data_IF_406523408723
#
_entry.id   IF_406523408723
#
_cell.length_a   1.000
_cell.length_b   1.000
_cell.length_c   1.000
_cell.angle_alpha   90.00
_cell.angle_beta   90.00
_cell.angle_gamma   90.00
#
_symmetry.space_group_name_H-M   'P 1'
#
loop_
_entity.id
_entity.type
_entity.pdbx_description
1 polymer ?
#
# COMPACT_ATOMS: atom_id res chain seq x y z
N UNK A 1 -42.48 26.34 10.99
CA UNK A 1 -41.78 25.57 9.63
C UNK A 1 -40.58 26.67 9.77
N UNK A 2 -39.72 25.80 9.53
CA UNK A 2 -38.08 26.62 9.61
C UNK A 2 -37.71 25.88 8.86
N UNK A 3 -36.90 26.44 7.14
CA UNK A 3 -36.34 25.78 6.53
C UNK A 3 -34.76 26.06 6.42
N UNK A 4 -34.12 25.25 6.72
CA UNK A 4 -32.49 25.93 6.68
C UNK A 4 -31.98 25.52 5.03
N UNK A 5 -31.77 26.73 4.65
CA UNK A 5 -31.13 26.61 3.09
C UNK A 5 -29.17 26.02 3.52
N UNK A 6 -28.86 24.75 2.92
CA UNK A 6 -27.47 24.09 3.31
C UNK A 6 -26.69 24.82 1.84
N UNK A 7 -26.09 25.94 1.74
CA UNK A 7 -25.38 25.98 0.51
C UNK A 7 -24.34 25.04 0.25
N UNK A 8 -23.99 24.39 -0.78
CA UNK A 8 -23.60 23.79 -1.55
C UNK A 8 -22.14 24.86 -2.21
N UNK A 9 -20.71 24.34 -1.83
CA UNK A 9 -19.57 25.20 -2.25
C UNK A 9 -18.62 24.09 -3.05
N UNK A 10 -19.22 23.79 -4.28
CA UNK A 10 -18.35 23.21 -5.11
C UNK A 10 -17.42 24.14 -5.33
N UNK A 11 -15.74 23.54 -5.12
CA UNK A 11 -14.72 24.10 -5.10
C UNK A 11 -14.18 23.39 -6.39
N UNK A 12 -14.45 23.84 -7.27
CA UNK A 12 -14.02 23.37 -8.96
C UNK A 12 -12.14 23.23 -8.75
N UNK A 13 -11.99 21.93 -8.88
CA UNK A 13 -10.34 22.00 -8.72
C UNK A 13 -9.84 21.95 -10.63
N UNK A 14 -9.27 22.87 -10.68
CA UNK A 14 -8.95 23.26 -11.96
C UNK A 14 -7.49 22.12 -12.48
N UNK A 15 -7.62 21.15 -12.77
CA UNK A 15 -6.58 20.35 -13.18
C UNK A 15 -5.74 21.33 -14.14
N UNK A 16 -4.56 21.54 -13.94
CA UNK A 16 -3.54 21.81 -14.82
C UNK A 16 -2.56 20.71 -15.52
N UNK A 17 -2.95 20.68 -17.02
CA UNK A 17 -2.65 19.57 -17.70
C UNK A 17 -1.29 20.45 -18.00
N UNK A 18 -0.28 19.50 -18.38
CA UNK A 18 1.11 19.96 -19.09
C UNK A 18 1.06 19.99 -20.56
N UNK A 19 0.87 20.87 -20.85
CA UNK A 19 1.09 20.74 -22.63
C UNK A 19 2.51 20.61 -23.09
N UNK A 20 2.69 19.38 -23.66
CA UNK A 20 3.68 18.31 -24.01
C UNK A 20 4.32 18.95 -25.77
N UNK A 21 5.07 19.98 -25.35
CA UNK A 21 5.37 20.56 -26.49
C UNK A 21 6.18 19.45 -27.50
N UNK A 22 5.52 19.15 -28.69
CA UNK A 22 6.17 18.46 -30.21
C UNK A 22 7.29 18.85 -30.35
N UNK A 23 8.50 18.62 -30.33
CA UNK A 23 9.85 18.52 -30.65
C UNK A 23 9.18 18.14 -32.43
N UNK A 24 8.92 18.40 -33.71
CA UNK A 24 9.09 17.92 -34.75
C UNK A 24 10.64 18.93 -35.09
N UNK A 25 11.48 17.81 -35.02
CA UNK A 25 12.88 17.86 -35.83
C UNK A 25 13.47 17.22 -36.99
N UNK A 26 12.49 17.89 -38.31
CA UNK A 26 13.02 16.75 -39.37
C UNK A 26 14.47 17.33 -39.53
N UNK A 27 15.51 16.06 -39.39
CA UNK A 27 16.58 16.11 -40.40
C UNK A 27 16.61 14.75 -40.34
N UNK A 28 16.55 14.20 -41.92
CA UNK A 28 17.09 13.63 -42.36
C UNK A 28 18.09 13.28 -42.19
N UNK A 29 19.61 12.79 -41.75
CA UNK A 29 20.40 12.22 -42.46
C UNK A 29 20.44 10.83 -42.01
N UNK A 30 20.08 10.47 -43.64
CA UNK A 30 20.37 9.00 -43.55
C UNK A 30 21.05 7.99 -43.47
N UNK A 31 21.60 7.30 -42.37
CA UNK A 31 22.67 5.99 -42.69
C UNK A 31 22.43 5.06 -43.87
N UNK A 32 23.14 4.89 -44.49
CA UNK A 32 22.66 3.49 -45.72
C UNK A 32 23.00 2.47 -44.89
N UNK A 33 22.98 1.99 -43.73
CA UNK A 33 22.89 0.97 -42.97
C UNK A 33 21.53 0.57 -42.61
N UNK A 34 21.17 -0.92 -43.46
CA UNK A 34 19.99 -1.13 -42.75
C UNK A 34 20.31 -1.30 -41.10
N UNK A 35 18.73 -1.02 -40.13
CA UNK A 35 18.84 -0.71 -39.00
C UNK A 35 19.09 -2.50 -38.41
N UNK A 36 20.09 -2.26 -38.09
CA UNK A 36 20.13 -3.91 -37.35
C UNK A 36 19.57 -3.70 -35.78
N UNK A 37 18.21 -4.00 -36.12
CA UNK A 37 17.52 -4.57 -35.05
C UNK A 37 17.86 -5.46 -34.16
N UNK A 38 19.05 -5.49 -33.56
CA UNK A 38 19.03 -6.37 -32.03
C UNK A 38 18.60 -5.61 -30.96
N UNK A 39 17.31 -6.93 -30.61
CA UNK A 39 16.46 -6.41 -29.29
C UNK A 39 17.48 -7.14 -28.04
N UNK A 40 17.64 -5.79 -27.12
CA UNK A 40 18.61 -5.98 -26.06
C UNK A 40 17.96 -7.36 -25.15
N UNK A 41 18.92 -8.25 -24.94
CA UNK A 41 17.97 -9.65 -24.16
C UNK A 41 16.92 -9.15 -22.61
N UNK A 42 17.07 -7.70 -21.96
CA UNK A 42 15.84 -7.52 -21.25
C UNK A 42 14.68 -7.24 -22.03
N UNK A 43 14.60 -6.50 -23.22
CA UNK A 43 13.53 -6.37 -24.27
C UNK A 43 13.32 -7.36 -24.70
N UNK A 44 13.44 -8.59 -25.06
CA UNK A 44 13.98 -9.79 -25.69
C UNK A 44 12.66 -10.93 -24.41
N UNK A 45 13.28 -10.66 -23.40
CA UNK A 45 12.47 -11.76 -22.13
C UNK A 45 11.32 -10.50 -22.03
N UNK A 46 11.10 -9.68 -21.91
CA UNK A 46 10.09 -8.82 -21.51
C UNK A 46 8.98 -9.03 -22.81
N UNK A 47 9.76 -9.13 -24.06
CA UNK A 47 8.60 -9.48 -25.43
C UNK A 47 8.12 -11.34 -24.94
N UNK A 48 8.51 -12.03 -24.68
CA UNK A 48 8.51 -13.52 -24.34
C UNK A 48 7.27 -13.71 -23.44
N UNK A 49 8.17 -12.43 -22.21
CA UNK A 49 7.12 -12.59 -20.85
C UNK A 49 5.47 -11.93 -21.43
N UNK A 50 5.57 -10.78 -22.17
CA UNK A 50 4.01 -10.26 -22.71
C UNK A 50 3.47 -11.12 -24.15
N UNK A 51 3.85 -12.25 -24.50
CA UNK A 51 3.69 -13.27 -25.68
C UNK A 51 3.35 -14.33 -25.02
N UNK A 52 3.35 -15.07 -23.29
CA UNK A 52 2.82 -15.73 -22.57
C UNK A 52 1.66 -15.13 -21.89
N UNK A 53 1.84 -13.84 -21.72
CA UNK A 53 0.60 -13.18 -21.04
C UNK A 53 -0.47 -13.06 -22.08
N UNK A 54 -0.36 -12.58 -23.40
CA UNK A 54 -1.42 -12.40 -24.40
C UNK A 54 -2.43 -13.16 -24.92
N UNK A 55 -1.93 -14.65 -24.09
CA UNK A 55 -3.41 -15.39 -24.20
C UNK A 55 -4.49 -15.27 -23.42
N UNK A 56 -4.20 -14.47 -22.37
CA UNK A 56 -5.20 -13.66 -21.19
C UNK A 56 -5.61 -12.20 -21.83
N UNK A 57 -5.40 -11.90 -22.88
CA UNK A 57 -5.62 -10.60 -23.71
C UNK A 57 -7.37 -10.24 -23.68
N UNK A 58 -7.80 -9.42 -23.38
CA UNK A 58 -9.15 -8.77 -24.07
C UNK A 58 -9.16 -8.89 -25.57
N UNK A 59 -10.01 -9.86 -26.21
CA UNK A 59 -10.59 -9.59 -27.75
C UNK A 59 -11.51 -9.28 -27.56
N UNK A 60 -12.37 -8.69 -28.77
CA UNK A 60 -13.90 -8.17 -29.17
C UNK A 60 -14.69 -9.86 -28.74
N UNK A 61 -14.25 -10.82 -29.05
CA UNK A 61 -14.64 -12.11 -28.76
C UNK A 61 -14.88 -12.49 -27.41
N UNK A 62 -13.63 -12.15 -26.62
CA UNK A 62 -13.62 -12.27 -25.22
C UNK A 62 -13.99 -11.66 -24.72
N UNK A 63 -14.29 -10.60 -24.75
CA UNK A 63 -15.25 -9.36 -24.17
C UNK A 63 -15.89 -9.57 -23.39
N UNK A 64 -17.03 -10.22 -23.92
CA UNK A 64 -18.55 -9.99 -22.84
C UNK A 64 -18.50 -11.47 -21.78
N UNK A 65 -17.44 -12.36 -22.20
CA UNK A 65 -17.32 -13.31 -21.11
C UNK A 65 -16.17 -12.56 -19.89
N UNK A 66 -15.21 -12.26 -20.48
CA UNK A 66 -13.90 -11.49 -19.32
C UNK A 66 -15.26 -10.14 -18.95
N UNK A 67 -16.17 -9.65 -18.74
CA UNK A 67 -17.04 -9.11 -18.34
C UNK A 67 -17.74 -9.78 -17.23
N UNK A 68 -18.23 -10.57 -17.53
CA UNK A 68 -19.10 -11.37 -16.86
C UNK A 68 -18.59 -12.01 -15.87
N UNK A 69 -17.07 -12.97 -16.01
CA UNK A 69 -16.56 -13.25 -15.06
C UNK A 69 -15.71 -12.07 -14.21
N UNK A 70 -15.24 -10.61 -14.51
CA UNK A 70 -14.97 -10.13 -13.57
C UNK A 70 -16.24 -9.51 -12.65
N UNK A 71 -16.79 -9.55 -12.70
CA UNK A 71 -18.73 -9.04 -12.14
C UNK A 71 -18.74 -10.53 -11.20
N UNK A 72 -18.96 -11.81 -11.45
CA UNK A 72 -19.54 -12.54 -11.22
C UNK A 72 -18.00 -13.50 -10.31
N UNK A 73 -16.78 -13.46 -10.53
CA UNK A 73 -15.84 -14.29 -9.94
C UNK A 73 -15.70 -13.09 -8.15
N UNK A 74 -16.38 -13.75 -7.51
CA UNK A 74 -15.89 -13.39 -6.20
C UNK A 74 -14.69 -13.47 -5.69
N UNK A 75 -13.80 -12.56 -5.52
CA UNK A 75 -12.39 -12.50 -5.58
C UNK A 75 -12.69 -13.33 -4.35
N UNK A 76 -11.74 -14.76 -4.57
CA UNK A 76 -11.17 -15.68 -4.15
C UNK A 76 -11.38 -16.44 -2.95
N UNK A 77 -12.68 -16.45 -2.56
CA UNK A 77 -13.28 -16.85 -1.09
C UNK A 77 -12.89 -17.59 -0.56
N UNK A 78 -10.78 -17.99 -1.04
CA UNK A 78 -10.25 -18.79 -0.23
C UNK A 78 -9.11 -17.81 0.74
N UNK A 79 -9.61 -16.31 0.31
CA UNK A 79 -9.24 -15.88 1.64
C UNK A 79 -10.38 -15.20 2.44
N UNK A 80 -11.68 -15.83 2.39
CA UNK A 80 -12.80 -15.70 3.32
C UNK A 80 -13.08 -16.93 4.18
N UNK A 81 -12.59 -17.78 3.44
CA UNK A 81 -12.88 -19.32 3.80
C UNK A 81 -11.92 -19.44 4.77
N UNK A 82 -10.33 -18.97 4.53
CA UNK A 82 -9.83 -18.64 5.94
C UNK A 82 -10.34 -18.01 6.83
N UNK A 83 -11.75 -18.22 7.09
CA UNK A 83 -11.87 -17.35 8.64
C UNK A 83 -11.20 -17.77 9.17
N UNK A 84 -10.00 -16.70 9.95
CA UNK A 84 -9.35 -16.86 11.07
C UNK A 84 -9.97 -16.93 12.24
N UNK A 85 -11.45 -16.40 12.60
CA UNK A 85 -12.31 -16.98 13.03
C UNK A 85 -13.33 -18.42 13.12
N UNK A 86 -12.94 -19.16 13.46
CA UNK A 86 -13.74 -19.94 13.53
C UNK A 86 -14.92 -19.90 14.50
N UNK A 87 -14.54 -18.93 15.93
CA UNK A 87 -14.92 -18.71 17.15
C UNK A 87 -15.72 -17.10 17.00
N UNK A 88 -16.86 -16.85 17.88
CA UNK A 88 -16.56 -15.54 18.44
C UNK A 88 -15.38 -15.37 19.46
N UNK A 89 -15.24 -15.99 19.89
CA UNK A 89 -13.79 -15.79 21.03
C UNK A 89 -12.33 -15.57 20.23
N UNK A 90 -12.13 -15.88 19.30
CA UNK A 90 -11.13 -15.86 18.42
C UNK A 90 -11.31 -14.43 17.70
N UNK A 91 -12.27 -13.50 17.44
CA UNK A 91 -12.69 -12.37 17.00
C UNK A 91 -12.43 -11.31 17.74
N UNK A 92 -13.08 -11.81 19.44
CA UNK A 92 -12.76 -11.11 20.42
C UNK A 92 -11.48 -10.84 20.62
N UNK A 93 -10.76 -11.85 21.19
CA UNK A 93 -9.42 -11.77 21.04
C UNK A 93 -8.49 -11.44 20.14
N UNK A 94 -8.81 -11.40 18.55
CA UNK A 94 -7.86 -10.43 17.45
C UNK A 94 -8.76 -8.98 18.22
N UNK A 95 -10.08 -8.55 17.83
CA UNK A 95 -9.89 -7.49 18.58
C UNK A 95 -9.39 -6.54 19.47
N UNK A 96 -9.37 -7.34 20.74
CA UNK A 96 -8.43 -7.03 21.63
C UNK A 96 -6.65 -6.87 21.55
N UNK A 97 -6.44 -7.70 20.89
CA UNK A 97 -4.81 -7.67 20.15
C UNK A 97 -4.47 -6.48 19.59
N UNK A 98 -5.62 -6.14 18.29
CA UNK A 98 -5.31 -5.04 17.69
C UNK A 98 -6.00 -3.67 18.16
N UNK A 99 -6.25 -3.41 19.22
CA UNK A 99 -6.56 -2.09 20.08
C UNK A 99 -5.44 -1.95 21.05
N UNK A 100 -4.07 -2.80 21.52
CA UNK A 100 -3.16 -2.70 22.02
C UNK A 100 -2.14 -2.26 21.19
N UNK A 101 -2.01 -2.92 19.89
CA UNK A 101 -1.20 -2.90 18.54
C UNK A 101 -0.62 -1.37 18.25
N UNK A 102 0.23 -1.39 18.10
CA UNK A 102 0.62 0.33 17.99
C UNK A 102 0.01 0.54 16.40
N UNK A 103 -0.24 1.71 16.04
CA UNK A 103 -1.03 2.11 14.89
C UNK A 103 0.25 2.02 13.69
N UNK A 104 0.90 1.56 14.05
CA UNK A 104 2.35 1.39 12.54
C UNK A 104 2.37 0.25 11.97
N UNK A 105 1.52 -0.66 13.08
CA UNK A 105 1.61 -2.07 12.29
C UNK A 105 1.02 -2.54 11.45
N UNK A 106 0.91 -2.67 10.16
CA UNK A 106 0.10 -3.40 9.15
C UNK A 106 -0.53 -4.83 9.67
N UNK A 107 -2.12 -5.12 9.62
CA UNK A 107 -2.38 -6.03 10.29
C UNK A 107 -2.46 -7.24 8.92
N UNK A 108 -1.36 -6.77 8.12
CA UNK A 108 -0.99 -8.11 7.12
C UNK A 108 0.26 -8.95 8.23
N UNK A 109 0.51 -7.89 8.40
CA UNK A 109 2.03 -8.55 9.20
C UNK A 109 1.84 -9.65 10.38
N UNK A 110 0.99 -9.26 11.40
CA UNK A 110 0.70 -9.92 12.45
C UNK A 110 -0.63 -11.36 12.23
N UNK A 111 -0.74 -11.27 10.74
CA UNK A 111 -2.06 -12.41 10.26
C UNK A 111 -0.88 -13.39 9.90
N UNK A 112 0.04 -13.14 9.47
CA UNK A 112 1.33 -14.35 8.24
C UNK A 112 1.94 -15.01 9.81
N UNK A 113 2.54 -14.11 10.90
CA UNK A 113 3.50 -14.54 11.70
C UNK A 113 2.30 -16.10 12.63
N UNK A 114 1.39 -16.13 12.44
CA UNK A 114 0.27 -17.09 12.74
C UNK A 114 0.11 -17.99 12.28
N UNK A 115 0.51 -18.43 10.59
CA UNK A 115 0.10 -19.10 9.78
C UNK A 115 1.45 -19.92 10.01
N UNK A 116 2.50 -19.98 10.47
CA UNK A 116 3.67 -20.81 10.28
C UNK A 116 4.36 -21.07 9.45
N UNK A 117 4.46 -20.36 8.26
CA UNK A 117 4.88 -20.54 6.89
C UNK A 117 5.71 -19.40 6.85
N UNK A 118 6.98 -19.79 7.50
CA UNK A 118 8.21 -19.40 6.98
C UNK A 118 9.15 -18.73 8.32
N UNK A 119 9.56 -20.09 8.85
CA UNK A 119 10.99 -19.86 10.32
C UNK A 119 12.28 -19.17 9.71
N UNK A 120 11.95 -19.64 8.87
CA UNK A 120 13.96 -18.74 8.20
C UNK A 120 13.25 -17.28 7.33
N UNK A 121 12.13 -16.80 7.09
CA UNK A 121 11.89 -15.76 6.92
C UNK A 121 11.49 -14.55 8.13
N UNK A 122 10.74 -15.31 9.06
CA UNK A 122 10.88 -14.20 10.60
C UNK A 122 12.44 -14.35 10.78
N UNK A 123 13.40 -15.32 11.28
CA UNK A 123 14.84 -14.59 11.92
C UNK A 123 15.28 -13.42 11.01
N UNK A 124 15.20 -13.37 9.69
CA UNK A 124 15.74 -12.57 9.09
C UNK A 124 15.14 -11.02 8.99
N UNK A 125 14.05 -11.28 8.56
CA UNK A 125 13.09 -9.98 8.83
C UNK A 125 13.18 -9.42 10.34
N UNK A 126 13.21 -10.08 11.16
CA UNK A 126 13.58 -9.72 12.95
C UNK A 126 15.07 -9.44 12.86
N UNK A 127 16.14 -9.70 12.40
CA UNK A 127 17.14 -9.07 12.15
C UNK A 127 17.27 -7.67 11.59
N UNK A 128 16.47 -7.58 10.11
CA UNK A 128 16.54 -6.57 9.68
C UNK A 128 15.60 -5.21 10.21
N UNK A 129 15.06 -5.20 11.25
CA UNK A 129 14.31 -4.81 11.95
C UNK A 129 14.77 -4.27 13.00
N UNK A 130 15.49 -4.98 13.94
CA UNK A 130 16.86 -5.16 14.92
C UNK A 130 17.42 -3.78 14.38
N UNK A 131 18.19 -4.50 13.10
CA UNK A 131 19.01 -3.38 12.42
C UNK A 131 18.70 -1.61 12.27
N UNK A 132 17.13 -2.09 11.39
CA UNK A 132 16.41 -0.64 11.35
C UNK A 132 16.41 0.25 12.78
N UNK A 133 15.20 -0.21 13.77
CA UNK A 133 15.17 -0.03 14.97
C UNK A 133 15.44 0.11 16.11
N UNK A 134 16.79 -0.65 16.31
CA UNK A 134 17.35 -1.01 17.06
C UNK A 134 16.88 -2.04 18.38
N UNK A 135 15.55 -2.54 17.61
CA UNK A 135 14.96 -3.46 19.04
C UNK A 135 14.69 -5.32 18.55
N UNK A 136 14.83 -5.72 19.54
CA UNK A 136 14.81 -7.57 18.75
C UNK A 136 13.38 -7.68 19.26
N UNK A 137 12.33 -7.08 19.83
CA UNK A 137 11.11 -7.05 19.83
C UNK A 137 9.96 -6.22 18.83
N UNK A 138 9.26 -7.12 18.04
CA UNK A 138 8.42 -6.10 17.03
C UNK A 138 7.82 -5.25 18.16
N UNK A 139 7.19 -5.99 19.03
CA UNK A 139 6.67 -5.74 19.93
C UNK A 139 6.96 -4.01 21.38
N UNK A 140 8.05 -3.73 21.09
CA UNK A 140 8.67 -2.49 21.92
C UNK A 140 8.66 -2.00 20.90
N UNK A 141 8.19 -0.66 21.28
CA UNK A 141 8.46 0.38 20.53
C UNK A 141 9.96 1.06 20.36
N UNK A 142 10.41 1.75 19.58
CA UNK A 142 11.54 2.36 19.76
C UNK A 142 11.90 2.92 20.30
N UNK A 143 13.18 3.13 20.77
CA UNK A 143 13.57 4.28 22.18
C UNK A 143 13.25 6.16 21.38
N UNK A 144 13.40 6.15 20.45
CA UNK A 144 13.17 7.31 19.61
C UNK A 144 11.49 7.48 19.71
N UNK A 145 10.65 6.74 19.60
CA UNK A 145 9.30 7.19 19.64
C UNK A 145 9.22 7.33 21.29
N UNK A 146 9.97 6.98 22.09
CA UNK A 146 9.58 6.77 23.46
C UNK A 146 10.04 8.48 23.77
N UNK A 147 11.41 9.26 23.31
CA UNK A 147 11.80 10.17 23.59
C UNK A 147 11.16 11.31 23.00
N UNK A 148 10.23 10.99 21.96
CA UNK A 148 9.13 12.11 21.23
C UNK A 148 7.92 12.32 22.10
N UNK A 149 7.64 10.86 22.42
CA UNK A 149 6.46 11.00 23.40
C UNK A 149 6.67 11.44 24.71
N UNK A 150 7.57 11.36 25.09
CA UNK A 150 8.30 12.02 26.47
C UNK A 150 8.23 13.36 26.20
N UNK A 151 9.40 14.17 25.39
CA UNK A 151 9.00 15.91 24.76
C UNK A 151 7.89 15.99 25.00
N UNK A 152 6.72 15.49 24.06
CA UNK A 152 5.29 15.99 23.84
C UNK A 152 4.77 16.25 25.44
N UNK A 153 4.52 14.85 26.22
CA UNK A 153 4.31 15.04 27.76
C UNK A 153 4.90 16.16 28.47
N UNK A 154 6.15 16.75 28.44
CA UNK A 154 6.53 17.67 29.05
C UNK A 154 6.05 18.75 28.78
N UNK A 155 5.96 19.10 27.70
CA UNK A 155 5.52 20.30 27.37
C UNK A 155 4.47 20.56 27.45
N UNK A 156 3.26 19.34 27.42
CA UNK A 156 1.90 19.97 28.01
C UNK A 156 1.88 19.90 29.43
N UNK A 157 2.81 19.04 30.17
CA UNK A 157 2.93 19.96 31.42
C UNK A 157 3.43 21.14 31.87
N UNK A 158 4.08 21.90 30.90
CA UNK A 158 4.43 23.38 30.73
C UNK A 158 3.52 23.93 30.97
N UNK A 159 3.54 23.63 29.55
CA UNK A 159 1.89 24.32 29.39
C UNK A 159 0.52 24.64 30.26
N UNK A 160 0.48 23.42 30.69
CA UNK A 160 -0.53 23.28 31.98
C UNK A 160 -0.41 23.70 33.18
N UNK A 161 1.01 24.38 33.62
CA UNK A 161 1.67 24.89 34.84
C UNK A 161 1.62 26.17 34.77
N UNK A 162 1.91 26.79 33.27
CA UNK A 162 2.14 28.45 32.57
C UNK A 162 0.34 29.08 33.10
N UNK A 163 -0.91 28.08 32.34
CA UNK A 163 -2.16 28.36 32.59
C UNK A 163 -2.20 28.41 33.76
N UNK A 164 -2.15 27.66 34.64
CA UNK A 164 -2.26 27.51 36.16
C UNK A 164 -1.60 28.94 37.14
N UNK A 165 -0.64 29.77 36.64
CA UNK A 165 0.05 30.95 36.76
C UNK A 165 -0.32 31.52 36.99
N UNK A 166 -1.60 31.75 35.40
CA UNK A 166 -1.68 33.07 34.84
C UNK A 166 -3.30 33.37 35.44
N UNK A 167 -3.94 32.37 35.77
CA UNK A 167 -5.29 32.34 36.42
C UNK A 167 -5.26 33.13 37.98
#
# INVERSE_FOLDING_TARGET
MSSSCIRHVVRSARRRTPVLARHMSSKSDAPSTLPQFSLSPAKLRALISLYHQSGSFITPENLDTAIEKAFTDVPDIVSIANSKYTTYMDLKADVSARRVAPKFIQTEDLARERTGYGGSDATRRNQVFEALYGTSNVSSVGLGLLEDEWEITEDRLKEAKNESEDA
#
